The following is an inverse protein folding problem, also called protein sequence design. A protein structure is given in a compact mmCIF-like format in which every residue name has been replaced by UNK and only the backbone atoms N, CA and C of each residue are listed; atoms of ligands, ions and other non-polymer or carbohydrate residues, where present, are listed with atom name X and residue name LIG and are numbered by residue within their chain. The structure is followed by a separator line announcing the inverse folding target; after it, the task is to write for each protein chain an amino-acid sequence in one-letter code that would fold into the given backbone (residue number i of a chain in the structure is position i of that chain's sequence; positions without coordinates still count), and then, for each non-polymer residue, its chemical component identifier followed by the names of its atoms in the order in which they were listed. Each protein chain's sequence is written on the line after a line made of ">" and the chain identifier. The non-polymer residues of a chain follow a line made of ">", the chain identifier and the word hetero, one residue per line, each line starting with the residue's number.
data_IF_528599945751
#
_entry.id   IF_528599945751
#
_cell.length_a   1.000
_cell.length_b   1.000
_cell.length_c   1.000
_cell.angle_alpha   90.00
_cell.angle_beta   90.00
_cell.angle_gamma   90.00
#
_symmetry.space_group_name_H-M   'P 1'
#
loop_
_entity.id
_entity.type
_entity.pdbx_description
1 polymer ?
#
# COMPACT_ATOMS: atom_id res chain seq x y z
N UNK A 1 -23.75 -38.94 15.01
CA UNK A 1 -22.64 -38.09 15.15
C UNK A 1 -22.44 -37.56 13.65
N UNK A 2 -23.72 -36.34 13.79
CA UNK A 2 -23.71 -35.05 12.57
C UNK A 2 -22.57 -34.35 12.87
N UNK A 3 -20.96 -34.72 12.30
CA UNK A 3 -19.90 -33.49 12.16
C UNK A 3 -20.87 -32.30 12.03
N UNK A 4 -20.85 -31.36 13.42
CA UNK A 4 -21.06 -30.04 13.00
C UNK A 4 -20.03 -29.61 12.14
N UNK A 5 -19.97 -29.52 10.72
CA UNK A 5 -18.92 -27.96 10.11
C UNK A 5 -18.80 -26.98 10.86
N UNK A 6 -17.62 -26.86 11.14
CA UNK A 6 -17.47 -25.45 11.49
C UNK A 6 -18.51 -23.90 11.16
N UNK A 7 -19.74 -24.02 11.33
CA UNK A 7 -20.27 -22.59 10.51
C UNK A 7 -19.04 -21.51 10.83
N UNK A 8 -17.80 -21.71 10.21
CA UNK A 8 -17.18 -20.13 9.84
C UNK A 8 -18.24 -19.20 9.47
N UNK A 9 -18.23 -17.52 9.79
CA UNK A 9 -18.61 -16.79 9.54
C UNK A 9 -18.16 -16.28 8.32
N UNK A 10 -19.39 -16.20 7.11
CA UNK A 10 -20.06 -15.92 5.77
C UNK A 10 -19.58 -14.17 5.75
N UNK A 11 -19.50 -13.35 6.68
CA UNK A 11 -19.27 -12.10 6.38
C UNK A 11 -17.90 -11.92 5.65
N UNK A 12 -16.79 -12.01 5.62
CA UNK A 12 -15.95 -12.40 4.38
C UNK A 12 -15.77 -13.36 3.74
N UNK A 13 -16.41 -13.27 2.55
CA UNK A 13 -16.32 -14.56 1.44
C UNK A 13 -14.92 -15.01 1.28
N UNK A 14 -14.90 -16.26 1.07
CA UNK A 14 -13.64 -17.11 0.83
C UNK A 14 -13.55 -16.49 -0.50
N UNK A 15 -13.74 -16.38 -1.83
CA UNK A 15 -13.50 -15.35 -3.05
C UNK A 15 -12.57 -13.92 -2.47
N UNK A 16 -12.79 -13.76 -1.37
CA UNK A 16 -12.42 -12.66 -1.40
C UNK A 16 -10.68 -12.39 -1.04
N UNK A 17 -10.16 -13.70 -0.32
CA UNK A 17 -9.30 -13.88 -0.22
C UNK A 17 -7.71 -14.35 -1.50
N UNK A 18 -8.89 -14.27 -2.46
CA UNK A 18 -8.20 -13.98 -3.98
C UNK A 18 -8.59 -12.94 -5.34
N UNK A 19 -9.83 -12.50 -4.88
CA UNK A 19 -10.31 -11.74 -5.73
C UNK A 19 -9.93 -9.66 -5.20
N UNK A 20 -9.36 -9.78 -4.14
CA UNK A 20 -9.19 -8.79 -2.82
C UNK A 20 -7.50 -8.11 -3.11
N UNK A 21 -6.73 -9.71 -2.94
CA UNK A 21 -4.59 -9.22 -3.57
C UNK A 21 -5.23 -8.94 -4.53
N UNK A 22 -5.81 -9.79 -5.69
CA UNK A 22 -5.80 -9.26 -7.62
C UNK A 22 -6.42 -7.85 -7.58
N UNK A 23 -7.24 -7.37 -6.87
CA UNK A 23 -7.86 -5.92 -7.28
C UNK A 23 -6.70 -5.43 -6.65
N UNK A 24 -5.87 -5.34 -5.50
CA UNK A 24 -4.78 -4.50 -5.01
C UNK A 24 -3.76 -4.65 -6.22
N UNK A 25 -3.12 -5.35 -6.94
CA UNK A 25 -2.40 -5.92 -7.64
C UNK A 25 -2.41 -4.83 -9.09
N UNK A 26 -3.85 -5.48 -9.65
CA UNK A 26 -4.73 -4.75 -10.85
C UNK A 26 -4.98 -3.19 -10.55
N UNK A 27 -4.90 -2.63 -9.38
CA UNK A 27 -4.84 -1.17 -9.29
C UNK A 27 -3.28 -0.86 -8.80
N UNK A 28 -2.41 -1.00 -8.44
CA UNK A 28 -1.28 -0.84 -8.43
C UNK A 28 -0.45 -0.54 -9.63
N UNK A 29 -1.01 -1.74 -10.88
CA UNK A 29 -0.58 -1.64 -12.39
C UNK A 29 -1.23 -0.65 -12.90
N UNK A 30 -2.65 -0.66 -12.55
CA UNK A 30 -3.30 0.36 -13.69
C UNK A 30 -2.70 1.97 -13.30
N UNK A 31 -2.57 2.24 -11.90
CA UNK A 31 -2.33 3.39 -11.31
C UNK A 31 -0.74 3.77 -11.69
N UNK A 32 0.36 2.86 -11.77
CA UNK A 32 1.48 2.87 -12.50
C UNK A 32 1.42 3.26 -13.94
N UNK A 33 0.65 2.41 -14.31
CA UNK A 33 0.93 2.80 -15.66
C UNK A 33 -0.23 4.06 -16.29
N UNK A 34 -1.51 4.55 -15.71
CA UNK A 34 -1.89 5.85 -15.62
C UNK A 34 -1.10 7.07 -15.03
N UNK A 35 -0.30 6.78 -14.22
CA UNK A 35 0.99 7.71 -13.85
C UNK A 35 2.41 8.08 -14.46
N UNK A 36 2.04 7.13 -15.18
CA UNK A 36 3.57 7.22 -16.32
C UNK A 36 3.14 7.74 -17.36
N UNK A 37 1.67 8.00 -17.90
CA UNK A 37 1.50 9.25 -18.70
C UNK A 37 1.19 10.10 -18.40
N UNK A 38 1.38 10.89 -17.45
CA UNK A 38 1.32 12.09 -16.92
C UNK A 38 2.42 12.87 -17.34
N UNK A 39 3.32 12.00 -17.53
CA UNK A 39 4.61 12.64 -17.85
C UNK A 39 5.68 13.21 -16.82
N UNK A 40 5.45 12.59 -15.58
CA UNK A 40 6.73 12.40 -15.20
C UNK A 40 7.49 11.50 -14.91
N UNK A 41 8.82 11.97 -14.92
CA UNK A 41 9.27 11.01 -15.34
C UNK A 41 10.42 9.96 -14.26
N UNK A 42 10.35 10.47 -12.97
CA UNK A 42 10.09 9.70 -11.98
C UNK A 42 9.35 9.76 -10.93
N UNK A 43 9.28 8.81 -9.99
CA UNK A 43 8.55 8.90 -9.05
C UNK A 43 9.25 8.63 -7.79
N UNK A 44 9.02 9.77 -6.80
CA UNK A 44 9.93 9.73 -5.26
C UNK A 44 9.57 8.50 -4.45
N UNK A 45 7.75 8.28 -4.61
CA UNK A 45 7.55 7.15 -4.01
C UNK A 45 7.78 5.82 -4.46
N UNK A 46 8.24 5.78 -5.32
CA UNK A 46 8.69 4.49 -6.07
C UNK A 46 10.34 4.03 -5.76
N UNK A 47 11.08 5.17 -4.91
CA UNK A 47 12.25 4.99 -4.62
C UNK A 47 12.46 3.59 -3.38
N UNK A 48 13.18 2.04 -3.99
CA UNK A 48 13.36 1.24 -2.93
C UNK A 48 14.06 1.76 -2.02
N UNK A 49 15.52 2.48 -2.25
CA UNK A 49 16.39 3.14 -1.17
C UNK A 49 16.19 4.54 -0.63
N UNK A 50 15.47 4.86 -0.96
CA UNK A 50 14.82 6.04 -0.71
C UNK A 50 15.31 7.07 -0.88
N UNK A 51 15.36 8.46 -0.82
CA UNK A 51 15.78 9.61 -1.75
C UNK A 51 16.23 10.93 -0.91
N UNK A 52 17.28 12.09 -1.32
CA UNK A 52 17.61 13.06 -0.14
C UNK A 52 17.04 14.38 -0.87
N UNK A 53 17.61 15.26 -0.38
CA UNK A 53 17.07 16.77 -0.60
C UNK A 53 17.87 16.99 -1.49
N UNK A 54 18.98 16.43 -2.27
CA UNK A 54 19.50 16.55 -3.71
C UNK A 54 18.47 16.13 -4.87
N UNK A 55 18.13 14.67 -4.97
CA UNK A 55 16.96 14.25 -5.45
C UNK A 55 15.85 15.06 -5.48
N UNK A 56 15.07 15.09 -4.58
CA UNK A 56 13.99 16.36 -4.93
C UNK A 56 14.47 17.30 -5.07
N UNK A 57 15.35 17.98 -4.91
CA UNK A 57 15.44 19.25 -5.54
C UNK A 57 15.96 19.20 -7.31
N UNK A 58 16.66 18.39 -7.45
CA UNK A 58 17.29 18.29 -8.90
C UNK A 58 15.81 17.76 -9.43
N UNK A 59 15.11 16.58 -9.03
CA UNK A 59 13.83 16.39 -9.21
C UNK A 59 12.65 17.38 -9.88
N UNK A 60 12.52 18.06 -8.31
CA UNK A 60 11.47 19.02 -8.98
C UNK A 60 11.82 20.30 -9.47
N UNK A 61 13.12 20.54 -9.93
CA UNK A 61 13.24 21.38 -10.69
C UNK A 61 13.36 20.86 -12.14
N UNK A 62 13.61 19.57 -12.46
CA UNK A 62 13.18 18.96 -13.91
C UNK A 62 11.89 19.19 -14.01
N UNK A 63 10.67 18.77 -13.46
CA UNK A 63 9.30 18.84 -13.50
C UNK A 63 8.87 20.15 -14.12
N UNK A 64 9.32 21.19 -13.41
CA UNK A 64 8.73 22.49 -13.56
C UNK A 64 7.59 22.30 -13.05
N UNK A 65 6.46 23.67 -12.86
CA UNK A 65 5.73 24.35 -12.43
C UNK A 65 4.56 23.10 -13.00
N UNK A 66 4.07 22.69 -13.81
CA UNK A 66 3.24 21.85 -14.74
C UNK A 66 3.09 20.55 -14.24
N UNK A 67 4.26 19.73 -14.61
CA UNK A 67 4.48 18.56 -13.73
C UNK A 67 3.91 18.47 -12.12
N UNK A 68 4.72 19.65 -11.55
CA UNK A 68 5.03 20.06 -9.85
C UNK A 68 3.05 19.48 -9.62
N UNK A 69 2.78 20.76 -10.62
CA UNK A 69 1.02 20.89 -10.54
C UNK A 69 0.35 19.53 -10.78
N UNK A 70 0.50 18.81 -11.71
CA UNK A 70 0.01 17.43 -11.86
C UNK A 70 0.19 16.35 -10.90
N UNK A 71 1.47 16.23 -10.45
CA UNK A 71 2.01 15.48 -9.68
C UNK A 71 1.05 15.69 -7.99
N UNK A 72 1.23 17.18 -7.91
CA UNK A 72 0.28 17.32 -6.77
C UNK A 72 -1.44 16.99 -6.62
N UNK A 73 -1.97 17.31 -7.92
CA UNK A 73 -3.18 17.25 -8.07
C UNK A 73 -3.64 16.12 -8.64
N UNK A 74 -2.70 15.15 -9.37
CA UNK A 74 -3.48 13.70 -9.69
C UNK A 74 -2.70 13.02 -9.23
N UNK A 75 -1.59 13.09 -9.30
CA UNK A 75 -0.67 11.44 -8.87
C UNK A 75 -0.96 11.75 -7.42
N UNK A 76 -1.04 12.13 -6.46
CA UNK A 76 -0.61 11.83 -5.08
C UNK A 76 -2.36 11.48 -4.87
N UNK A 77 -3.15 12.14 -5.57
CA UNK A 77 -4.51 11.86 -4.70
C UNK A 77 -4.81 10.55 -5.12
N UNK A 78 -4.20 9.95 -6.65
CA UNK A 78 -4.65 8.79 -7.05
C UNK A 78 -3.79 7.76 -5.93
N UNK A 79 -2.64 7.85 -5.75
CA UNK A 79 -1.67 6.64 -5.06
C UNK A 79 -2.28 7.11 -3.30
N UNK A 80 -2.81 8.22 -2.47
CA UNK A 80 -3.31 7.88 -1.24
C UNK A 80 -4.65 6.67 -1.81
N UNK A 81 -5.20 6.73 -2.50
CA UNK A 81 -6.70 5.79 -3.21
C UNK A 81 -6.22 4.81 -3.13
N UNK A 82 -5.05 4.18 -3.90
CA UNK A 82 -4.77 3.13 -3.75
C UNK A 82 -3.95 2.30 -2.26
N UNK A 83 -3.23 3.07 -1.78
CA UNK A 83 -3.24 3.33 0.07
C UNK A 83 -4.24 2.99 0.53
N UNK A 84 -5.33 3.38 0.70
CA UNK A 84 -6.46 3.17 1.21
C UNK A 84 -6.99 1.86 0.80
N UNK A 85 -7.32 1.33 -0.70
CA UNK A 85 -7.59 0.05 -1.43
C UNK A 85 -6.70 -0.77 -0.87
N UNK A 86 -5.63 -0.95 -0.67
CA UNK A 86 -4.63 -2.19 0.39
C UNK A 86 -4.86 -1.91 1.41
N UNK A 87 -4.61 -1.05 2.47
CA UNK A 87 -4.73 -1.08 3.50
C UNK A 87 -5.80 -1.57 4.06
N UNK A 88 -7.17 -1.34 3.63
CA UNK A 88 -8.71 -1.71 3.78
C UNK A 88 -8.37 -3.40 3.49
N UNK A 89 -8.09 -4.08 2.16
CA UNK A 89 -7.87 -5.15 1.70
C UNK A 89 -7.23 -6.07 3.38
N UNK A 90 -5.57 -5.41 3.27
CA UNK A 90 -5.07 -6.01 4.29
C UNK A 90 -5.73 -5.80 5.83
N UNK A 91 -6.66 -4.72 6.28
CA UNK A 91 -7.34 -5.32 6.96
C UNK A 91 -8.85 -6.57 7.05
N UNK A 92 -9.33 -6.36 5.84
CA UNK A 92 -10.21 -7.36 5.74
C UNK A 92 -9.67 -8.65 5.95
N UNK A 93 -8.71 -8.90 5.44
CA UNK A 93 -7.59 -10.45 5.25
C UNK A 93 -7.65 -10.52 6.61
N UNK A 94 -6.75 -9.40 7.53
CA UNK A 94 -6.70 -10.15 8.97
C UNK A 94 -7.93 -10.42 9.64
N UNK A 95 -9.12 -9.57 9.78
CA UNK A 95 -10.46 -9.59 10.11
C UNK A 95 -10.85 -11.22 9.75
N UNK A 96 -10.69 -11.50 8.17
CA UNK A 96 -11.06 -13.16 7.84
C UNK A 96 -10.75 -14.22 8.44
N UNK A 97 -9.14 -14.22 8.25
CA UNK A 97 -8.51 -15.10 9.11
C UNK A 97 -9.11 -15.15 10.43
N UNK A 98 -8.76 -14.56 11.17
CA UNK A 98 -9.18 -14.09 12.78
C UNK A 98 -10.82 -14.71 12.88
N UNK A 99 -11.61 -14.50 11.98
CA UNK A 99 -13.28 -14.77 12.13
C UNK A 99 -13.14 -16.51 11.67
N UNK A 100 -12.06 -17.18 11.14
CA UNK A 100 -12.37 -18.67 10.63
C UNK A 100 -10.86 -19.38 11.61
N UNK A 101 -10.91 -18.75 13.13
CA UNK A 101 -10.34 -19.24 14.21
C UNK A 101 -8.66 -19.32 14.22
N UNK A 102 -7.80 -18.85 12.88
CA UNK A 102 -6.77 -18.74 12.76
C UNK A 102 -6.27 -17.73 13.86
N UNK A 103 -4.97 -18.24 14.75
CA UNK A 103 -4.11 -17.06 15.86
C UNK A 103 -4.05 -15.94 15.41
N UNK A 104 -4.59 -15.15 16.39
CA UNK A 104 -5.01 -13.50 15.70
C UNK A 104 -3.43 -12.81 15.13
N UNK A 105 -2.37 -13.49 15.92
CA UNK A 105 -0.66 -13.34 15.19
C UNK A 105 -0.33 -13.59 13.50
N UNK A 106 -0.84 -14.89 13.41
CA UNK A 106 -1.47 -15.07 12.12
C UNK A 106 -2.14 -14.22 11.37
N UNK A 107 -2.99 -14.22 11.45
CA UNK A 107 -4.11 -13.18 10.97
C UNK A 107 -2.66 -11.33 10.96
N UNK A 108 -2.45 -11.18 11.56
CA UNK A 108 -1.68 -9.75 11.29
C UNK A 108 -0.18 -10.16 10.85
N UNK A 109 -0.15 -10.95 10.76
CA UNK A 109 1.18 -11.49 9.55
C UNK A 109 0.95 -11.52 8.16
N UNK A 110 -0.73 -12.02 7.92
CA UNK A 110 -0.97 -12.09 6.98
C UNK A 110 -1.56 -10.49 5.57
N UNK A 111 -2.36 -9.42 6.81
CA UNK A 111 -2.60 -8.39 6.16
C UNK A 111 -2.16 -7.29 6.69
N UNK A 112 -0.92 -7.42 7.76
CA UNK A 112 -0.75 -6.31 8.44
C UNK A 112 0.04 -5.52 7.39
N UNK A 113 0.93 -6.18 6.60
CA UNK A 113 1.95 -5.58 5.94
C UNK A 113 0.85 -4.57 5.23
N UNK A 114 0.31 -4.65 4.27
CA UNK A 114 -0.66 -4.28 3.60
C UNK A 114 -1.47 -3.31 4.34
N UNK A 115 -1.70 -3.21 5.75
CA UNK A 115 -2.19 -2.54 6.50
C UNK A 115 -1.56 -1.06 7.11
N UNK A 116 -0.56 -1.89 7.49
CA UNK A 116 0.54 -0.46 7.84
C UNK A 116 1.24 0.08 6.71
N UNK A 117 1.42 -0.85 5.64
CA UNK A 117 2.24 0.29 4.64
C UNK A 117 1.30 0.93 3.80
N UNK A 118 0.27 1.20 3.89
CA UNK A 118 -0.74 2.07 3.51
C UNK A 118 -1.30 3.46 4.33
N UNK A 119 -1.01 3.31 5.43
CA UNK A 119 -0.89 4.01 6.58
C UNK A 119 0.75 5.27 6.39
N UNK A 120 1.62 4.40 6.18
CA UNK A 120 2.60 4.59 5.51
C UNK A 120 2.63 5.28 4.26
N UNK A 121 2.15 5.31 3.27
CA UNK A 121 2.22 5.53 1.85
C UNK A 121 0.85 6.89 2.07
N UNK A 122 0.07 6.62 2.88
CA UNK A 122 -0.99 8.17 3.03
C UNK A 122 0.20 9.16 3.50
N UNK A 123 1.12 9.03 4.85
CA UNK A 123 1.83 9.75 5.66
C UNK A 123 2.53 10.35 4.45
N UNK A 124 3.83 9.64 3.59
CA UNK A 124 4.29 9.86 2.57
C UNK A 124 4.19 10.80 1.82
N UNK A 125 2.40 10.53 1.24
CA UNK A 125 2.43 11.49 0.22
C UNK A 125 1.67 12.41 1.20
N UNK A 126 1.57 13.06 2.29
CA UNK A 126 1.08 13.90 2.94
C UNK A 126 2.32 15.02 2.83
N UNK A 127 3.61 14.33 3.09
CA UNK A 127 5.56 14.99 3.35
C UNK A 127 5.35 15.18 1.70
N UNK A 128 5.02 14.44 0.62
CA UNK A 128 5.52 14.89 -0.64
C UNK A 128 4.60 15.99 -1.26
N UNK A 129 2.94 15.39 -0.96
CA UNK A 129 2.55 17.25 -1.26
C UNK A 129 2.78 18.15 -0.61
N UNK A 130 3.51 18.30 0.64
CA UNK A 130 3.66 19.79 1.74
C UNK A 130 4.61 20.01 1.12
N UNK A 131 5.62 19.32 0.67
CA UNK A 131 7.47 19.74 0.04
C UNK A 131 7.04 20.53 -1.42
N UNK A 132 6.05 19.35 -2.43
CA UNK A 132 5.67 20.53 -3.23
C UNK A 132 4.58 21.72 -3.56
N UNK A 133 4.18 21.86 -2.12
CA UNK A 133 3.58 23.40 -2.08
C UNK A 133 4.79 24.51 -1.69
N UNK A 134 5.48 23.73 -0.67
CA UNK A 134 6.56 24.73 -0.51
C UNK A 134 7.52 24.87 -1.16
N UNK A 135 7.70 24.14 -2.30
CA UNK A 135 8.60 24.30 -3.41
C UNK A 135 8.92 25.93 -3.47
N UNK A 136 10.27 26.71 -3.67
CA UNK A 136 11.48 26.11 -3.61
C UNK A 136 12.66 25.48 -2.80
N UNK A 137 11.31 25.74 -1.27
CA UNK A 137 11.97 25.53 0.05
C UNK A 137 12.04 24.39 -0.05
N UNK A 138 13.01 23.57 -0.07
CA UNK A 138 13.10 22.09 0.77
C UNK A 138 13.84 21.79 1.94
N UNK A 139 13.04 21.26 2.72
CA UNK A 139 13.15 20.95 4.24
C UNK A 139 13.85 19.34 4.51
N UNK A 140 15.14 19.37 4.67
CA UNK A 140 15.87 18.13 4.98
C UNK A 140 14.67 17.20 5.96
N UNK A 141 14.36 17.87 7.25
CA UNK A 141 13.43 16.83 7.57
C UNK A 141 12.10 16.15 7.08
N UNK A 142 11.30 16.67 6.26
CA UNK A 142 10.02 16.27 5.60
C UNK A 142 10.72 15.46 4.71
N UNK A 143 11.91 15.78 3.93
CA UNK A 143 12.56 14.52 2.54
C UNK A 143 13.28 13.44 3.82
N UNK A 144 13.46 13.55 4.62
CA UNK A 144 14.04 12.20 5.55
C UNK A 144 12.96 11.50 6.14
N UNK A 145 11.77 12.17 6.39
CA UNK A 145 10.47 11.66 6.99
C UNK A 145 9.68 11.12 5.41
N UNK A 146 9.70 11.54 4.58
CA UNK A 146 8.99 11.17 3.48
C UNK A 146 9.81 9.50 2.90
N UNK A 147 10.77 10.31 2.73
CA UNK A 147 12.11 9.13 2.19
C UNK A 147 11.46 7.68 2.88
N UNK A 148 11.81 7.67 4.45
CA UNK A 148 11.51 7.01 5.57
C UNK A 148 10.37 6.10 5.54
N UNK A 149 8.97 6.58 5.19
CA UNK A 149 7.65 6.53 4.59
C UNK A 149 7.66 5.50 3.32
N UNK A 150 8.51 5.95 2.31
CA UNK A 150 8.41 5.24 0.80
C UNK A 150 9.24 3.84 1.39
N UNK A 151 10.30 4.49 1.87
CA UNK A 151 11.20 2.51 1.97
C UNK A 151 9.99 1.76 3.29
N UNK A 152 9.52 2.31 4.22
CA UNK A 152 8.68 1.28 5.23
C UNK A 152 7.48 0.65 4.36
N UNK A 153 6.76 1.65 3.17
CA UNK A 153 5.84 0.98 2.87
C UNK A 153 6.22 -0.01 1.17
N UNK A 154 7.09 0.32 0.72
CA UNK A 154 7.53 -0.94 0.14
C UNK A 154 7.98 -2.28 0.42
N UNK A 155 8.62 -2.59 1.83
CA UNK A 155 8.80 -3.30 2.90
C UNK A 155 7.88 -3.89 3.30
N UNK A 156 7.16 -3.31 3.32
CA UNK A 156 5.34 -3.82 4.21
C UNK A 156 4.76 -3.85 3.16
N UNK A 157 4.29 -3.37 1.78
CA UNK A 157 3.92 -3.81 0.73
C UNK A 157 4.21 -5.09 0.03
N UNK A 158 5.28 -5.34 0.01
CA UNK A 158 5.81 -6.65 -0.44
C UNK A 158 5.78 -7.98 0.68
N UNK A 159 5.66 -7.45 2.16
CA UNK A 159 5.35 -8.49 2.77
C UNK A 159 3.75 -8.73 2.66
N UNK A 160 2.97 -7.52 2.74
CA UNK A 160 1.66 -8.08 2.03
C UNK A 160 1.35 -8.95 1.28
N UNK A 161 2.09 -9.15 -0.17
CA UNK A 161 2.05 -9.57 -0.91
C UNK A 161 2.03 -11.15 -0.60
N UNK A 162 3.05 -11.63 -0.31
CA UNK A 162 3.74 -12.14 0.88
C UNK A 162 2.43 -12.63 1.68
N UNK A 163 1.89 -12.09 2.71
CA UNK A 163 1.05 -12.52 3.54
C UNK A 163 -0.51 -13.11 2.78
N UNK A 164 -0.72 -12.02 1.75
CA UNK A 164 -1.87 -12.20 0.74
C UNK A 164 -2.13 -13.94 0.39
N UNK A 165 -1.02 -14.34 -0.48
CA UNK A 165 -0.60 -15.66 -0.59
C UNK A 165 -0.67 -16.32 0.30
N UNK A 166 -0.01 -16.67 1.37
CA UNK A 166 -0.05 -16.80 2.91
C UNK A 166 -2.14 -17.35 3.31
N UNK A 167 -2.54 -16.19 3.21
CA UNK A 167 -3.97 -16.33 4.03
C UNK A 167 -4.90 -17.11 2.92
N UNK A 168 -4.53 -16.97 1.78
CA UNK A 168 -5.17 -17.76 0.46
C UNK A 168 -5.17 -19.59 0.72
N UNK A 169 -3.76 -19.53 0.50
CA UNK A 169 -3.34 -21.20 1.34
C UNK A 169 -4.51 -21.64 2.36
N UNK A 170 -4.26 -20.46 3.62
CA UNK A 170 -4.65 -20.67 4.77
C UNK A 170 -6.22 -20.71 4.92
N UNK A 171 -7.01 -20.44 4.08
CA UNK A 171 -8.36 -20.26 4.04
C UNK A 171 -8.96 -21.51 3.34
N UNK A 172 -8.22 -21.86 2.38
CA UNK A 172 -8.79 -23.21 1.89
C UNK A 172 -8.00 -24.58 2.47
N UNK A 173 -7.27 -24.59 3.46
CA UNK A 173 -6.47 -25.44 4.40
C UNK A 173 -7.76 -26.11 5.31
N UNK A 174 -7.91 -27.13 5.34
CA UNK A 174 -9.08 -28.00 6.36
C UNK A 174 -8.29 -27.20 7.52
N UNK A 175 -8.61 -26.57 8.74
CA UNK A 175 -8.72 -26.24 9.90
C UNK A 175 -9.01 -27.84 10.46
N UNK A 176 -7.86 -28.46 11.29
CA UNK A 176 -7.75 -29.71 11.61
C UNK A 176 -8.86 -29.87 12.86
N UNK A 177 -9.91 -30.52 12.94
CA UNK A 177 -10.53 -30.55 13.77
C UNK A 177 -10.17 -31.03 15.16
#
# INVERSE_FOLDING_TARGET
>A
MTETVPFYSTAIPLAFFVWGPVLVVLLFWAVGLWSNRQGVPRMLEGDWDGYNVADVEKLFTIYGEDKRARYRNRVLPADVACAFTYAIVGALIVAGLAMRGQPWWVAALCGGGWLIGGLCDVAENFALARMLDRYPQVDGGNVAFASTMTRLKLVLFALGVIGALVAAYLVFKPLAG
#
